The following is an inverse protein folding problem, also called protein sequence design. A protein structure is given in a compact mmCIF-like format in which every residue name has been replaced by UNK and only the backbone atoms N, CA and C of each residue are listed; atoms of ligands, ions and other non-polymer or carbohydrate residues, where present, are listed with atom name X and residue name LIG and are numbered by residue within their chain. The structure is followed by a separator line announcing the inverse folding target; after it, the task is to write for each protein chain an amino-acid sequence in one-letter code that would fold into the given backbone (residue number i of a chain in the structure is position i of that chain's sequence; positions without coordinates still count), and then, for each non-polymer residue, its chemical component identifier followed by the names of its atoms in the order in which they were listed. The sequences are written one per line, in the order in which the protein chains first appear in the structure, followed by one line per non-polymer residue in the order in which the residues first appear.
data_IF_887427501700
#
_entry.id   IF_887427501700
#
_cell.length_a   1.000
_cell.length_b   1.000
_cell.length_c   1.000
_cell.angle_alpha   90.00
_cell.angle_beta   90.00
_cell.angle_gamma   90.00
#
_symmetry.space_group_name_H-M   'P 1'
#
loop_
_entity.id
_entity.type
_entity.pdbx_description
1 polymer ?
#
# COMPACT_ATOMS: atom_id res chain seq x y z
N UNK A 1 25.31 -14.49 32.01
CA UNK A 1 23.97 -13.19 31.80
C UNK A 1 24.85 -12.32 32.10
N UNK A 2 25.44 -11.83 30.60
CA UNK A 2 26.05 -10.43 30.86
C UNK A 2 24.53 -9.77 31.00
N UNK A 3 24.77 -8.43 32.04
CA UNK A 3 23.79 -7.77 31.91
C UNK A 3 24.18 -6.51 30.80
N UNK A 4 22.70 -5.92 30.39
CA UNK A 4 23.08 -4.81 29.17
C UNK A 4 23.34 -3.92 29.90
N UNK A 5 24.12 -2.87 29.50
CA UNK A 5 24.59 -1.33 30.03
C UNK A 5 23.11 -0.84 29.85
N UNK A 6 23.15 0.27 30.90
CA UNK A 6 22.11 1.26 30.80
C UNK A 6 22.01 1.48 29.78
N UNK A 7 20.87 1.96 28.81
CA UNK A 7 20.52 2.35 27.52
C UNK A 7 20.66 3.76 27.06
N UNK A 8 21.42 4.50 28.30
CA UNK A 8 22.21 5.61 28.04
C UNK A 8 23.45 5.65 27.77
N UNK A 9 23.99 4.86 28.33
CA UNK A 9 25.83 4.96 28.04
C UNK A 9 26.28 4.68 26.01
N UNK A 10 27.09 6.23 26.11
CA UNK A 10 27.56 5.30 24.67
C UNK A 10 28.37 4.34 24.41
N UNK A 11 28.29 3.68 23.53
CA UNK A 11 29.66 2.43 22.85
C UNK A 11 30.91 2.78 23.15
N UNK A 12 31.63 1.94 23.14
CA UNK A 12 33.01 2.04 22.97
C UNK A 12 33.74 2.29 21.35
N UNK A 13 33.13 3.14 20.98
CA UNK A 13 33.71 3.82 19.36
C UNK A 13 34.42 2.68 19.09
N UNK A 14 36.25 2.82 20.03
CA UNK A 14 37.18 2.12 19.55
C UNK A 14 37.47 0.65 19.11
N UNK A 15 35.51 0.06 19.21
CA UNK A 15 35.70 -1.45 19.54
C UNK A 15 34.59 -1.96 18.29
N UNK A 16 34.39 -0.75 17.46
CA UNK A 16 33.25 -0.68 16.60
C UNK A 16 33.99 -0.56 14.89
N UNK A 17 34.20 -1.44 14.55
CA UNK A 17 34.99 -1.16 13.07
C UNK A 17 34.46 -0.88 12.17
N UNK A 18 32.63 -0.86 12.02
CA UNK A 18 31.27 -0.76 11.15
C UNK A 18 31.00 0.62 11.14
N UNK A 19 31.16 1.37 10.16
CA UNK A 19 30.58 2.94 10.35
C UNK A 19 28.74 2.63 10.24
N UNK A 20 28.86 3.65 11.57
CA UNK A 20 27.04 3.49 12.14
C UNK A 20 26.66 4.83 11.71
N UNK A 21 25.50 4.94 10.39
CA UNK A 21 25.17 5.95 10.24
C UNK A 21 24.01 6.07 10.77
N UNK A 22 23.20 7.31 10.79
CA UNK A 22 21.84 7.76 11.08
C UNK A 22 20.52 6.67 9.98
N UNK A 23 19.55 6.10 10.74
CA UNK A 23 19.13 5.46 9.33
C UNK A 23 17.85 6.50 8.80
N UNK A 24 18.10 7.75 9.64
CA UNK A 24 17.06 8.41 8.18
C UNK A 24 17.88 9.98 7.58
N UNK A 25 19.20 9.99 7.82
CA UNK A 25 19.62 11.11 6.99
C UNK A 25 21.11 10.24 6.41
N UNK A 26 21.77 9.16 6.93
CA UNK A 26 22.79 8.97 6.53
C UNK A 26 24.03 9.24 7.34
N UNK A 27 24.03 10.93 8.27
CA UNK A 27 25.28 10.84 9.03
C UNK A 27 25.98 9.93 10.20
N UNK A 28 27.33 10.29 10.69
CA UNK A 28 27.90 9.03 10.84
C UNK A 28 27.65 9.34 12.24
N UNK A 29 27.42 8.17 13.20
CA UNK A 29 26.82 8.82 14.47
C UNK A 29 27.99 8.01 15.12
N UNK A 30 29.01 8.22 14.65
CA UNK A 30 30.40 8.01 15.93
C UNK A 30 30.72 8.92 16.85
N UNK A 31 31.38 8.71 17.73
CA UNK A 31 31.81 9.80 18.57
C UNK A 31 30.76 10.68 19.26
N UNK A 32 29.54 10.34 19.50
CA UNK A 32 28.87 10.46 19.57
C UNK A 32 28.07 10.17 21.38
N UNK A 33 28.09 11.39 21.98
CA UNK A 33 28.01 10.94 23.55
C UNK A 33 26.36 10.38 24.14
N UNK A 34 25.28 11.27 23.35
CA UNK A 34 23.97 11.09 23.34
C UNK A 34 22.77 10.20 22.53
N UNK A 35 22.86 9.49 22.40
CA UNK A 35 21.49 8.20 21.34
C UNK A 35 20.84 9.52 20.70
N UNK A 36 21.20 10.69 20.10
CA UNK A 36 20.42 11.53 19.22
C UNK A 36 21.42 11.86 18.11
N UNK A 37 20.93 11.51 16.95
CA UNK A 37 21.48 12.39 15.84
C UNK A 37 21.51 13.88 15.27
N UNK A 38 22.93 14.53 15.29
CA UNK A 38 22.66 15.85 15.26
C UNK A 38 22.48 17.05 14.10
N UNK A 39 22.27 16.48 12.67
CA UNK A 39 21.92 16.65 11.71
C UNK A 39 20.00 16.62 11.56
N UNK A 40 19.54 15.53 12.10
CA UNK A 40 18.17 15.60 11.53
C UNK A 40 17.45 15.36 13.13
N UNK A 41 18.13 15.21 14.16
CA UNK A 41 17.55 15.09 15.59
C UNK A 41 16.74 13.63 15.90
N UNK A 42 17.00 12.64 15.04
CA UNK A 42 16.81 11.61 15.08
C UNK A 42 16.59 10.70 16.69
N UNK A 43 15.74 10.26 17.54
CA UNK A 43 16.39 9.72 18.63
C UNK A 43 16.53 7.80 18.52
N UNK A 44 17.83 7.30 18.92
CA UNK A 44 17.39 5.80 19.06
C UNK A 44 17.39 5.59 20.17
N UNK A 45 18.11 3.62 20.09
CA UNK A 45 18.67 3.53 21.40
C UNK A 45 19.95 2.49 20.83
N UNK A 46 21.46 2.76 21.83
CA UNK A 46 22.58 2.34 20.98
C UNK A 46 22.34 0.66 21.52
N UNK A 47 21.90 -0.34 22.01
CA UNK A 47 21.73 -1.36 21.76
C UNK A 47 20.96 -1.87 20.68
N UNK A 48 19.79 -0.89 20.45
CA UNK A 48 18.97 -1.51 19.17
C UNK A 48 19.70 -1.20 18.01
N UNK A 49 20.70 0.07 17.61
CA UNK A 49 21.03 0.69 16.56
C UNK A 49 22.27 -0.49 16.08
N UNK A 50 22.99 -1.00 17.23
CA UNK A 50 24.09 -1.59 17.44
C UNK A 50 24.17 -3.06 17.25
N UNK A 51 23.00 -3.95 17.48
CA UNK A 51 22.56 -4.91 17.33
C UNK A 51 22.19 -5.73 15.67
N UNK A 52 23.19 -5.68 14.95
CA UNK A 52 22.67 -6.86 13.68
C UNK A 52 21.83 -7.55 13.53
N UNK A 53 21.33 -8.19 14.69
CA UNK A 53 20.64 -9.53 14.25
C UNK A 53 19.44 -8.87 14.71
N UNK A 54 19.05 -7.73 15.09
CA UNK A 54 17.83 -7.25 15.71
C UNK A 54 17.56 -6.25 13.97
N UNK A 55 18.40 -5.69 13.42
CA UNK A 55 18.33 -5.32 11.99
C UNK A 55 17.67 -6.25 10.97
N UNK A 56 18.12 -7.86 11.39
CA UNK A 56 17.65 -8.85 10.24
C UNK A 56 16.03 -9.17 10.23
N UNK A 57 16.22 -9.04 12.20
CA UNK A 57 15.33 -10.45 12.31
C UNK A 57 13.51 -9.75 12.00
N UNK A 58 13.21 -9.15 11.23
CA UNK A 58 12.21 -8.78 10.91
C UNK A 58 11.01 -9.52 9.99
N UNK A 59 9.95 -9.57 10.11
CA UNK A 59 8.58 -9.87 9.20
C UNK A 59 8.21 -9.58 8.26
N UNK A 60 8.98 -8.48 7.47
CA UNK A 60 9.08 -7.84 6.53
C UNK A 60 9.59 -8.29 5.40
N UNK A 61 8.53 -8.55 4.25
CA UNK A 61 8.90 -9.13 3.20
C UNK A 61 10.26 -8.74 2.44
N UNK A 62 10.74 -7.20 2.51
CA UNK A 62 12.44 -7.36 2.10
C UNK A 62 13.48 -7.87 2.65
N UNK A 63 12.89 -8.41 4.09
CA UNK A 63 14.12 -9.13 4.64
C UNK A 63 14.05 -10.55 4.84
N UNK A 64 13.30 -11.30 3.69
CA UNK A 64 12.77 -12.66 3.61
C UNK A 64 14.35 -12.97 2.55
N UNK A 65 14.23 -14.10 3.33
CA UNK A 65 15.24 -15.06 3.06
C UNK A 65 15.01 -16.31 1.93
N UNK A 66 14.49 -17.51 3.11
CA UNK A 66 14.04 -18.52 2.60
C UNK A 66 12.39 -18.96 2.72
N UNK A 67 11.88 -18.09 3.07
CA UNK A 67 10.17 -18.23 2.69
C UNK A 67 9.32 -16.76 2.41
N UNK A 68 9.62 -16.30 1.02
CA UNK A 68 8.86 -15.37 0.73
C UNK A 68 7.56 -15.28 0.56
N UNK A 69 6.92 -16.18 0.88
CA UNK A 69 5.10 -16.58 0.65
C UNK A 69 4.50 -16.58 1.67
N UNK A 70 5.17 -16.74 2.92
CA UNK A 70 4.84 -16.65 4.49
C UNK A 70 5.25 -15.37 4.89
N UNK A 71 6.15 -14.60 4.38
CA UNK A 71 6.66 -13.15 4.47
C UNK A 71 5.31 -12.46 3.72
N UNK A 72 5.42 -12.40 2.78
CA UNK A 72 4.23 -11.84 1.76
C UNK A 72 2.72 -11.75 2.65
N UNK A 73 2.46 -12.86 2.75
CA UNK A 73 1.43 -13.15 3.48
C UNK A 73 1.74 -12.39 4.81
N UNK A 74 2.10 -12.54 6.18
CA UNK A 74 2.34 -11.85 6.91
C UNK A 74 2.49 -9.99 6.62
N UNK A 75 3.28 -9.81 5.85
CA UNK A 75 3.81 -8.46 5.61
C UNK A 75 2.04 -7.95 4.94
N UNK A 76 1.39 -8.54 4.07
CA UNK A 76 0.10 -8.05 3.48
C UNK A 76 -1.00 -7.95 5.15
N UNK A 77 -1.09 -8.82 5.77
CA UNK A 77 -2.05 -9.27 7.08
C UNK A 77 -1.49 -8.21 7.79
N UNK A 78 -0.43 -8.04 8.27
CA UNK A 78 -0.11 -6.93 9.49
C UNK A 78 -0.23 -5.67 8.86
N UNK A 79 -0.40 -5.72 7.06
CA UNK A 79 -0.49 -4.03 6.88
C UNK A 79 -1.96 -3.60 7.42
N UNK A 80 -3.13 -4.59 7.38
CA UNK A 80 -4.30 -3.73 7.88
C UNK A 80 -4.39 -3.70 9.05
N UNK A 81 -3.40 -3.82 9.77
CA UNK A 81 -3.81 -2.90 11.77
C UNK A 81 -2.42 -1.97 11.37
N UNK A 82 -2.26 -0.52 10.87
CA UNK A 82 -1.28 0.14 10.44
C UNK A 82 -0.99 0.66 11.45
N UNK A 83 -1.65 0.71 12.93
CA UNK A 83 -0.24 1.49 14.20
C UNK A 83 0.30 0.44 14.36
N UNK A 84 0.24 -1.09 15.06
CA UNK A 84 0.66 -2.08 14.98
C UNK A 84 2.02 -2.42 14.48
N UNK A 85 1.32 -2.52 12.50
CA UNK A 85 2.94 -2.50 11.52
C UNK A 85 3.80 -1.58 11.67
N UNK A 86 3.25 0.03 12.12
CA UNK A 86 4.54 1.17 12.02
C UNK A 86 4.75 1.45 12.85
N UNK A 87 4.70 0.47 13.94
CA UNK A 87 5.37 1.05 15.16
C UNK A 87 6.23 -0.13 15.18
N UNK A 88 6.27 -1.36 14.74
CA UNK A 88 7.37 -2.67 14.70
C UNK A 88 8.39 -1.94 13.25
N UNK A 89 7.71 -1.47 12.64
CA UNK A 89 8.47 -1.23 11.25
C UNK A 89 9.75 0.25 11.63
N UNK A 90 10.78 -0.13 12.16
CA UNK A 90 12.06 0.86 12.15
C UNK A 90 13.17 1.40 11.30
N UNK A 91 13.16 2.71 11.25
CA UNK A 91 14.26 3.08 10.17
C UNK A 91 15.20 2.40 10.00
N UNK A 92 16.01 1.82 11.29
CA UNK A 92 17.05 1.46 10.81
C UNK A 92 17.09 -0.20 10.16
N UNK A 93 16.00 -0.44 9.16
CA UNK A 93 16.12 -1.41 8.77
C UNK A 93 16.59 -1.10 7.51
N UNK A 94 17.27 -1.88 6.45
CA UNK A 94 17.82 -1.69 5.11
C UNK A 94 16.78 -1.23 4.29
N UNK A 95 16.75 -0.69 3.33
CA UNK A 95 15.83 -0.77 2.13
C UNK A 95 16.32 -1.15 1.15
N UNK A 96 15.48 -2.50 0.72
CA UNK A 96 15.95 -3.29 -0.70
C UNK A 96 14.75 -2.43 -1.88
N UNK A 97 14.85 -1.29 -2.69
CA UNK A 97 14.05 -1.20 -3.19
C UNK A 97 13.94 -2.91 -4.59
N UNK A 98 14.74 -2.90 -4.63
CA UNK A 98 14.05 -4.02 -5.38
C UNK A 98 12.79 -5.06 -5.18
N UNK A 99 12.97 -5.74 -3.86
CA UNK A 99 12.21 -6.17 -3.17
C UNK A 99 11.10 -5.92 -2.53
N UNK A 100 11.04 -4.57 -2.46
CA UNK A 100 9.56 -3.43 -2.02
C UNK A 100 8.79 -3.44 -3.90
N UNK A 101 9.39 -3.43 -5.07
CA UNK A 101 8.97 -3.01 -6.07
C UNK A 101 8.58 -4.54 -6.22
N UNK A 102 9.02 -5.38 -6.27
CA UNK A 102 8.87 -6.70 -6.33
C UNK A 102 7.39 -7.22 -5.32
N UNK A 103 7.33 -6.63 -4.16
CA UNK A 103 6.12 -6.54 -3.55
C UNK A 103 5.09 -6.51 -4.35
N UNK A 104 5.12 -4.76 -4.15
CA UNK A 104 3.88 -4.10 -5.43
C UNK A 104 3.58 -4.60 -6.25
N UNK A 105 4.25 -5.42 -7.14
CA UNK A 105 3.99 -6.16 -8.49
C UNK A 105 3.02 -7.47 -7.98
N UNK A 106 3.48 -7.57 -7.35
CA UNK A 106 2.83 -9.00 -6.90
C UNK A 106 1.14 -8.49 -5.97
N UNK A 107 1.33 -7.23 -5.10
CA UNK A 107 0.16 -7.02 -5.05
C UNK A 107 -1.07 -6.61 -6.38
N UNK A 108 -0.29 -5.96 -7.01
CA UNK A 108 -1.06 -5.94 -8.44
C UNK A 108 -1.44 -6.87 -9.32
N UNK A 109 -0.37 -7.88 -9.23
CA UNK A 109 -0.82 -9.42 -9.96
C UNK A 109 -2.15 -9.50 -9.43
N UNK A 110 -2.49 -9.95 -8.18
CA UNK A 110 -3.19 -10.40 -7.38
C UNK A 110 -4.22 -9.89 -7.36
N UNK A 111 -4.89 -8.56 -7.58
CA UNK A 111 -5.46 -7.56 -8.03
C UNK A 111 -6.31 -8.18 -9.53
N UNK A 112 -5.16 -8.07 -10.23
CA UNK A 112 -5.70 -8.29 -11.67
C UNK A 112 -6.34 -10.03 -11.68
N UNK A 113 -5.66 -11.00 -11.04
CA UNK A 113 -5.71 -12.10 -11.14
C UNK A 113 -7.34 -12.12 -10.15
N UNK A 114 -7.50 -11.45 -8.76
CA UNK A 114 -8.37 -11.26 -8.26
C UNK A 114 -9.66 -11.03 -8.89
N UNK A 115 -9.41 -9.88 -9.99
CA UNK A 115 -10.80 -9.48 -10.33
C UNK A 115 -11.23 -10.09 -11.74
N UNK A 116 -10.15 -11.02 -12.46
CA UNK A 116 -10.28 -12.25 -13.80
C UNK A 116 -10.86 -12.96 -13.14
N UNK A 117 -10.73 -13.50 -12.43
CA UNK A 117 -11.73 -14.84 -11.30
C UNK A 117 -12.99 -14.14 -10.99
N UNK A 118 -13.44 -12.92 -10.94
CA UNK A 118 -14.35 -12.35 -10.86
C UNK A 118 -15.13 -12.33 -12.21
N UNK A 119 -14.48 -11.75 -13.20
CA UNK A 119 -14.90 -11.90 -14.41
C UNK A 119 -15.55 -13.33 -15.08
N UNK A 120 -14.32 -14.37 -14.89
CA UNK A 120 -14.85 -15.31 -15.05
C UNK A 120 -15.30 -16.38 -14.49
N UNK A 121 -15.99 -15.89 -13.40
CA UNK A 121 -16.90 -16.77 -12.88
C UNK A 121 -18.34 -16.39 -12.96
N UNK A 122 -18.89 -14.89 -13.09
CA UNK A 122 -20.14 -14.20 -13.45
C UNK A 122 -20.63 -15.53 -14.49
N UNK A 123 -20.21 -15.81 -15.37
CA UNK A 123 -20.71 -16.81 -16.24
C UNK A 123 -21.18 -18.13 -16.16
N UNK A 124 -20.26 -18.28 -15.25
CA UNK A 124 -20.85 -20.28 -14.49
C UNK A 124 -21.93 -19.66 -13.29
N UNK A 125 -21.84 -19.08 -12.52
CA UNK A 125 -23.00 -18.44 -11.74
C UNK A 125 -24.29 -17.86 -12.59
N UNK A 126 -24.12 -17.15 -13.47
CA UNK A 126 -25.41 -17.08 -14.27
C UNK A 126 -26.11 -18.23 -14.89
N UNK A 127 -25.17 -19.21 -15.16
CA UNK A 127 -25.64 -20.40 -15.78
C UNK A 127 -25.87 -21.55 -14.99
N UNK A 128 -25.58 -21.43 -13.28
CA UNK A 128 -25.99 -22.38 -12.57
C UNK A 128 -27.23 -21.63 -12.00
N UNK A 129 -27.42 -20.51 -12.37
CA UNK A 129 -29.03 -19.84 -11.48
C UNK A 129 -30.33 -20.10 -12.36
N UNK A 130 -29.74 -20.14 -13.58
CA UNK A 130 -30.83 -20.17 -14.85
C UNK A 130 -30.47 -21.78 -15.64
N UNK A 131 -29.92 -22.91 -13.97
CA UNK A 131 -29.77 -24.52 -14.29
C UNK A 131 -29.16 -25.00 -15.73
N UNK A 132 -28.80 -24.40 -16.61
CA UNK A 132 -27.98 -24.58 -17.66
C UNK A 132 -26.94 -25.06 -17.20
N UNK A 133 -26.49 -26.48 -18.40
CA UNK A 133 -25.16 -26.98 -18.27
C UNK A 133 -24.03 -26.03 -18.63
N UNK A 134 -23.24 -27.06 -17.53
CA UNK A 134 -22.19 -25.96 -17.22
C UNK A 134 -20.80 -25.50 -18.55
N UNK A 135 -21.34 -26.79 -19.64
CA UNK A 135 -20.48 -26.66 -21.25
C UNK A 135 -21.15 -25.77 -21.92
N UNK A 136 -22.61 -25.90 -21.81
CA UNK A 136 -23.05 -24.99 -22.73
C UNK A 136 -22.97 -23.08 -22.48
N UNK A 137 -22.59 -22.93 -21.16
CA UNK A 137 -22.12 -21.47 -20.75
C UNK A 137 -21.10 -21.37 -20.80
N UNK A 138 -20.11 -22.31 -20.91
CA UNK A 138 -18.96 -21.51 -21.36
C UNK A 138 -18.54 -21.23 -23.00
N UNK A 139 -19.51 -22.55 -23.31
CA UNK A 139 -19.53 -21.98 -25.16
C UNK A 139 -20.39 -20.82 -25.82
N UNK A 140 -21.04 -20.26 -24.98
CA UNK A 140 -22.11 -19.08 -25.10
C UNK A 140 -21.39 -18.07 -23.93
N UNK A 141 -20.07 -18.06 -23.75
CA UNK A 141 -19.03 -16.96 -22.89
C UNK A 141 -19.09 -15.30 -23.92
N UNK A 142 -19.22 -15.61 -24.79
CA UNK A 142 -19.49 -14.29 -25.87
C UNK A 142 -20.88 -13.64 -25.82
N UNK A 143 -21.78 -14.66 -25.80
CA UNK A 143 -22.91 -14.23 -25.83
C UNK A 143 -23.66 -13.47 -24.05
N UNK A 144 -22.66 -14.04 -23.20
CA UNK A 144 -22.84 -13.47 -21.84
C UNK A 144 -21.86 -12.51 -21.54
N UNK A 145 -21.03 -12.34 -22.24
CA UNK A 145 -19.94 -11.31 -22.06
C UNK A 145 -20.97 -9.71 -22.59
N UNK A 146 -21.31 -10.02 -23.93
CA UNK A 146 -22.30 -9.44 -24.85
C UNK A 146 -23.44 -8.89 -23.91
N UNK A 147 -23.99 -9.60 -23.27
CA UNK A 147 -25.08 -9.50 -22.21
C UNK A 147 -24.52 -8.76 -21.20
N UNK A 148 -24.03 -8.61 -20.78
CA UNK A 148 -22.93 -8.33 -19.62
C UNK A 148 -22.67 -6.46 -19.66
N UNK A 149 -21.81 -6.00 -21.13
CA UNK A 149 -21.89 -5.29 -21.33
C UNK A 149 -20.77 -5.11 -21.48
N UNK A 150 -19.60 -4.42 -22.19
CA UNK A 150 -18.29 -4.17 -22.50
C UNK A 150 -17.85 -3.12 -21.33
N UNK A 151 -18.92 -2.82 -20.34
CA UNK A 151 -18.52 -1.49 -19.37
C UNK A 151 -17.62 -2.44 -18.14
N UNK A 152 -18.43 -3.73 -18.03
CA UNK A 152 -17.68 -4.43 -16.57
C UNK A 152 -15.72 -4.56 -16.85
N UNK A 153 -15.09 -5.71 -18.03
CA UNK A 153 -14.13 -5.61 -18.10
C UNK A 153 -13.11 -4.23 -18.01
N UNK A 154 -14.14 -3.34 -18.55
CA UNK A 154 -13.09 -1.96 -19.12
C UNK A 154 -13.63 -1.47 -17.24
N UNK A 155 -13.68 -1.34 -16.68
CA UNK A 155 -14.43 -0.81 -15.06
C UNK A 155 -12.75 -1.12 -14.75
N UNK A 156 -12.47 -2.70 -14.34
CA UNK A 156 -11.99 -3.34 -14.02
C UNK A 156 -11.06 -3.31 -14.10
N UNK A 157 -10.08 -2.74 -15.61
CA UNK A 157 -8.67 -2.72 -16.27
C UNK A 157 -8.31 -1.28 -15.79
N UNK A 158 -9.50 -0.55 -16.17
CA UNK A 158 -9.13 1.01 -15.33
C UNK A 158 -9.13 1.32 -14.14
N UNK A 159 -10.04 0.54 -12.85
CA UNK A 159 -9.24 0.59 -11.61
C UNK A 159 -8.12 -0.21 -11.40
N UNK A 160 -7.66 -0.92 -12.04
CA UNK A 160 -6.47 -1.91 -12.12
C UNK A 160 -5.45 -0.61 -12.81
N UNK A 161 -5.36 0.03 -13.52
CA UNK A 161 -4.43 1.12 -14.19
C UNK A 161 -4.57 2.23 -12.76
N UNK A 162 -5.73 2.52 -12.45
CA UNK A 162 -5.76 3.90 -11.32
C UNK A 162 -4.63 3.02 -9.80
N UNK A 163 -5.08 1.50 -9.68
CA UNK A 163 -4.42 0.81 -8.70
C UNK A 163 -2.56 0.99 -8.82
N UNK A 164 -2.27 0.76 -10.13
CA UNK A 164 -0.81 0.53 -10.42
C UNK A 164 -0.02 1.83 -10.45
N UNK A 165 -1.05 2.93 -10.73
CA UNK A 165 -0.01 4.94 -10.80
C UNK A 165 -0.21 4.95 -9.48
N UNK A 166 -1.10 4.76 -8.58
CA UNK A 166 -1.51 5.28 -7.84
C UNK A 166 -0.66 5.70 -6.57
N UNK A 167 0.47 4.62 -6.15
CA UNK A 167 1.48 4.63 -5.49
C UNK A 167 2.44 5.85 -6.00
N UNK A 168 2.88 5.56 -7.03
CA UNK A 168 3.98 6.39 -7.88
C UNK A 168 3.51 8.37 -7.85
N UNK A 169 1.63 8.28 -8.43
CA UNK A 169 1.09 9.61 -8.18
C UNK A 169 1.38 10.04 -6.43
N UNK A 170 1.19 9.44 -5.43
CA UNK A 170 1.52 9.26 -4.21
C UNK A 170 3.10 10.27 -3.67
N UNK A 171 3.63 9.18 -4.05
CA UNK A 171 4.89 9.45 -4.28
C UNK A 171 5.50 10.80 -4.60
N UNK A 172 5.38 11.48 -6.24
CA UNK A 172 5.53 12.40 -6.85
C UNK A 172 4.58 13.76 -6.07
N UNK A 173 3.53 13.30 -5.40
CA UNK A 173 2.56 14.25 -4.80
C UNK A 173 3.36 14.89 -3.57
N UNK A 174 3.70 13.95 -2.74
CA UNK A 174 4.52 13.87 -1.67
C UNK A 174 6.03 14.70 -1.88
N UNK A 175 6.73 14.55 -2.85
CA UNK A 175 7.70 15.06 -3.51
C UNK A 175 7.72 16.81 -3.34
N UNK A 176 6.09 17.39 -3.79
CA UNK A 176 5.56 18.64 -3.66
C UNK A 176 6.57 19.39 -2.29
N UNK A 177 6.22 18.58 -1.05
CA UNK A 177 6.59 18.76 0.51
C UNK A 177 8.28 18.48 0.18
N UNK A 178 9.35 18.24 -0.43
CA UNK A 178 10.45 18.34 -0.43
C UNK A 178 11.35 19.38 0.34
N UNK A 179 10.65 20.16 0.41
CA UNK A 179 11.41 21.28 1.18
C UNK A 179 11.60 20.89 3.00
N UNK A 180 9.86 20.27 2.85
CA UNK A 180 9.65 19.81 4.65
C UNK A 180 10.11 18.59 4.86
N UNK A 181 10.52 18.02 3.51
CA UNK A 181 11.43 16.20 3.97
C UNK A 181 13.13 16.48 4.25
N UNK A 182 13.25 17.75 3.27
CA UNK A 182 14.75 18.22 3.54
C UNK A 182 15.08 18.89 4.68
N UNK A 183 14.83 19.74 5.03
CA UNK A 183 14.47 20.44 6.81
C UNK A 183 14.36 19.30 7.25
N UNK A 184 13.83 17.67 7.24
CA UNK A 184 13.60 16.56 7.97
C UNK A 184 14.92 15.81 7.89
N UNK A 185 15.91 16.02 6.93
CA UNK A 185 16.57 15.06 6.25
C UNK A 185 16.27 13.39 6.05
N UNK A 186 14.94 13.31 5.62
CA UNK A 186 14.60 12.07 5.14
C UNK A 186 15.07 11.58 3.80
N UNK A 187 15.48 10.41 3.69
CA UNK A 187 15.61 9.61 2.74
C UNK A 187 14.18 9.24 1.84
N UNK A 188 14.76 9.66 0.63
CA UNK A 188 13.73 9.20 -0.11
C UNK A 188 13.24 7.91 -0.20
N UNK A 189 14.21 6.63 -0.19
CA UNK A 189 13.62 5.33 0.37
C UNK A 189 12.51 4.92 1.14
N UNK A 190 12.74 5.89 2.32
CA UNK A 190 11.75 5.24 3.39
C UNK A 190 10.34 6.03 3.13
N UNK A 191 10.40 7.27 2.07
CA UNK A 191 9.03 8.11 2.13
C UNK A 191 8.16 6.98 0.69
N UNK A 192 9.43 6.48 -0.18
CA UNK A 192 8.85 5.19 -1.20
C UNK A 192 8.25 4.08 -0.49
N UNK A 193 8.99 3.46 0.65
CA UNK A 193 8.57 2.45 1.42
C UNK A 193 7.03 2.69 2.00
N UNK A 194 7.13 3.86 2.64
CA UNK A 194 5.68 4.34 3.24
C UNK A 194 4.54 4.41 2.01
N UNK A 195 4.72 4.58 0.79
CA UNK A 195 3.50 4.75 -0.11
C UNK A 195 3.36 3.67 -0.41
N UNK A 196 4.56 2.71 -1.06
CA UNK A 196 3.88 1.61 -1.51
C UNK A 196 3.32 0.35 -0.50
N UNK A 197 3.28 0.38 0.98
CA UNK A 197 2.90 -0.39 2.33
C UNK A 197 1.27 0.35 2.16
N UNK A 198 1.57 1.62 2.30
CA UNK A 198 -0.23 2.37 2.43
C UNK A 198 -0.89 1.84 1.10
N UNK A 199 -0.42 1.90 0.50
CA UNK A 199 -1.24 0.95 -1.15
C UNK A 199 -1.48 -0.16 -1.25
N UNK A 200 -0.83 -1.18 -0.52
CA UNK A 200 -0.95 -2.54 -0.23
C UNK A 200 -2.28 -3.08 0.02
N UNK A 201 -3.03 -2.64 0.63
CA UNK A 201 -4.82 -2.72 0.89
C UNK A 201 -5.49 -2.66 -0.40
N UNK A 202 -5.16 -2.46 -1.58
CA UNK A 202 -5.98 -1.79 -2.85
C UNK A 202 -6.13 -3.40 -3.70
N UNK A 203 -5.74 -4.36 -3.53
CA UNK A 203 -6.32 -5.43 -4.01
C UNK A 203 -7.24 -6.51 -3.05
N UNK A 204 -7.36 -6.35 -2.06
CA UNK A 204 -8.28 -6.42 -1.15
C UNK A 204 -9.33 -5.58 -1.35
N UNK A 205 -9.39 -4.43 -1.21
CA UNK A 205 -10.34 -3.38 -2.25
C UNK A 205 -10.65 -3.73 -3.16
N UNK A 206 -10.13 -4.37 -3.87
CA UNK A 206 -10.32 -4.44 -5.47
C UNK A 206 -11.37 -5.78 -5.44
N UNK A 207 -11.21 -6.85 -4.61
CA UNK A 207 -11.85 -7.84 -4.58
C UNK A 207 -13.29 -7.34 -3.61
N UNK A 208 -13.73 -6.80 -2.92
CA UNK A 208 -14.58 -5.52 -1.68
C UNK A 208 -15.64 -5.09 -2.55
N UNK A 209 -14.87 -4.46 -3.55
CA UNK A 209 -15.70 -3.97 -4.50
C UNK A 209 -16.47 -4.64 -5.63
N UNK A 210 -15.82 -5.83 -5.96
CA UNK A 210 -15.93 -6.47 -7.42
C UNK A 210 -16.80 -7.56 -6.33
N UNK A 211 -17.41 -7.85 -5.14
CA UNK A 211 -18.60 -8.68 -4.45
C UNK A 211 -19.87 -7.69 -4.83
N UNK A 212 -19.97 -6.79 -4.92
CA UNK A 212 -21.19 -6.03 -5.37
C UNK A 212 -21.68 -6.49 -6.90
N UNK A 213 -20.58 -5.93 -7.73
CA UNK A 213 -20.60 -6.44 -9.17
C UNK A 213 -20.90 -8.00 -9.39
N UNK A 214 -20.69 -9.21 -8.74
CA UNK A 214 -21.08 -10.13 -8.92
C UNK A 214 -22.45 -10.35 -7.93
N UNK A 215 -22.74 -9.60 -6.97
CA UNK A 215 -24.20 -9.61 -6.26
C UNK A 215 -25.20 -9.62 -7.31
N UNK A 216 -25.05 -8.45 -8.47
CA UNK A 216 -26.00 -8.20 -9.15
C UNK A 216 -25.73 -9.39 -10.66
N UNK A 217 -25.34 -10.03 -10.49
CA UNK A 217 -25.30 -11.47 -11.61
C UNK A 217 -26.33 -12.02 -11.10
N UNK A 218 -25.97 -12.26 -9.69
CA UNK A 218 -27.14 -13.24 -8.82
C UNK A 218 -28.88 -12.55 -8.69
N UNK A 219 -29.06 -11.53 -8.55
CA UNK A 219 -30.14 -10.53 -8.41
C UNK A 219 -30.12 -9.06 -8.84
N UNK A 220 -30.85 -9.23 -10.20
CA UNK A 220 -30.43 -8.33 -11.07
C UNK A 220 -31.65 -7.04 -10.38
N UNK A 221 -32.28 -7.39 -10.00
CA UNK A 221 -33.40 -6.52 -8.67
C UNK A 221 -32.59 -5.49 -7.91
N UNK A 222 -31.42 -5.77 -7.87
CA UNK A 222 -30.79 -5.24 -6.20
C UNK A 222 -30.40 -3.97 -6.44
N UNK A 223 -30.14 -3.98 -8.20
CA UNK A 223 -29.87 -2.41 -8.57
C UNK A 223 -30.72 -1.71 -9.48
N UNK A 224 -31.94 -2.54 -9.65
CA UNK A 224 -32.91 -1.41 -10.66
C UNK A 224 -34.14 -0.47 -9.03
N UNK A 225 -32.57 -0.40 -7.78
CA UNK A 225 -33.10 1.50 -7.84
C UNK A 225 -32.67 2.24 -8.50
N UNK A 226 -33.54 2.44 -9.29
CA UNK A 226 -33.23 3.87 -9.72
C UNK A 226 -33.27 4.99 -8.99
N UNK A 227 -31.48 5.26 -8.97
CA UNK A 227 -31.42 6.42 -8.10
C UNK A 227 -31.63 7.92 -8.08
N UNK A 228 -32.02 8.00 -9.42
CA UNK A 228 -32.24 9.47 -9.75
C UNK A 228 -31.23 10.18 -9.86
N UNK A 229 -30.08 9.71 -9.52
CA UNK A 229 -28.91 10.59 -9.90
C UNK A 229 -27.94 10.46 -11.46
N UNK A 230 -27.61 11.21 -11.54
CA UNK A 230 -26.69 11.89 -12.74
C UNK A 230 -26.10 10.63 -13.08
N UNK A 231 -25.41 10.25 -12.82
CA UNK A 231 -24.40 9.30 -12.92
C UNK A 231 -24.91 7.79 -13.09
N UNK A 232 -24.35 6.79 -14.14
CA UNK A 232 -24.83 5.42 -14.13
C UNK A 232 -24.18 4.80 -12.83
N UNK A 233 -24.94 3.70 -12.85
CA UNK A 233 -24.81 2.57 -11.40
C UNK A 233 -22.86 2.33 -10.95
N UNK A 234 -22.69 2.08 -12.08
CA UNK A 234 -21.30 2.05 -12.24
C UNK A 234 -20.20 3.11 -11.79
N UNK A 235 -20.31 4.01 -12.63
CA UNK A 235 -19.50 5.47 -11.95
C UNK A 235 -19.94 5.91 -10.89
N UNK A 236 -20.52 6.28 -10.29
CA UNK A 236 -21.23 6.02 -8.72
C UNK A 236 -19.99 4.80 -7.85
N UNK A 237 -20.54 3.66 -8.37
CA UNK A 237 -19.57 2.79 -7.46
C UNK A 237 -18.21 3.33 -7.86
N UNK A 238 -17.49 3.36 -8.67
CA UNK A 238 -16.09 3.71 -9.01
C UNK A 238 -15.74 4.45 -8.15
N UNK A 239 -16.58 5.60 -8.58
CA UNK A 239 -16.28 7.02 -7.71
C UNK A 239 -15.69 6.62 -5.96
N UNK A 240 -17.14 6.06 -5.58
CA UNK A 240 -17.03 5.29 -4.30
C UNK A 240 -16.01 4.45 -3.95
N UNK A 241 -15.50 4.02 -4.26
CA UNK A 241 -14.37 3.03 -4.54
C UNK A 241 -13.14 3.44 -4.61
N UNK A 242 -13.13 4.69 -5.60
CA UNK A 242 -11.93 5.65 -5.45
C UNK A 242 -11.56 6.15 -4.29
N UNK A 243 -12.73 6.78 -3.86
CA UNK A 243 -12.62 7.43 -3.17
C UNK A 243 -11.81 7.06 -1.37
N UNK A 244 -12.92 5.85 -1.22
CA UNK A 244 -12.76 4.82 -0.08
C UNK A 244 -11.20 4.27 0.11
N UNK A 245 -10.38 3.99 -0.92
CA UNK A 245 -9.58 3.62 -1.31
C UNK A 245 -8.61 4.81 -1.00
N UNK A 246 -8.73 6.32 -1.20
CA UNK A 246 -7.69 7.52 -1.05
C UNK A 246 -7.69 7.95 0.28
N UNK A 247 -9.04 7.40 0.92
CA UNK A 247 -8.94 7.66 2.31
C UNK A 247 -8.40 6.58 3.01
N UNK A 248 -8.67 5.08 2.86
CA UNK A 248 -7.71 4.19 3.44
C UNK A 248 -6.37 4.64 3.27
N UNK A 249 -5.88 4.92 2.36
CA UNK A 249 -4.47 5.28 2.03
C UNK A 249 -3.70 6.27 2.62
N UNK A 250 -4.74 7.46 2.66
CA UNK A 250 -4.44 8.38 3.66
C UNK A 250 -4.51 8.00 4.87
N UNK A 251 -5.15 7.55 5.42
CA UNK A 251 -5.20 7.17 6.87
C UNK A 251 -3.48 6.46 6.97
N UNK A 252 -3.16 5.58 6.35
CA UNK A 252 -2.44 4.22 6.37
C UNK A 252 -1.01 5.21 6.39
N UNK A 253 -0.91 6.36 5.52
CA UNK A 253 0.04 6.89 5.44
C UNK A 253 0.16 8.18 6.33
N UNK A 254 -0.74 8.43 6.92
CA UNK A 254 -0.74 9.63 8.17
C UNK A 254 -0.60 8.56 9.29
N UNK A 255 -0.24 7.30 9.39
CA UNK A 255 0.16 6.07 10.13
C UNK A 255 1.67 5.98 10.82
N UNK A 256 1.82 5.84 9.15
CA UNK A 256 3.35 5.58 8.48
C UNK A 256 4.51 7.10 9.08
N UNK A 257 3.91 8.50 8.68
CA UNK A 257 4.33 9.25 8.88
C UNK A 257 4.82 9.60 10.32
N UNK A 258 3.56 9.52 11.07
CA UNK A 258 4.00 9.85 12.24
C UNK A 258 4.28 8.73 12.92
N UNK A 259 4.38 7.89 13.00
CA UNK A 259 5.04 6.68 13.60
C UNK A 259 6.27 5.92 13.28
N UNK A 260 6.76 6.06 12.24
CA UNK A 260 7.82 5.79 11.04
C UNK A 260 8.76 6.53 10.81
N UNK A 261 8.43 7.38 10.62
CA UNK A 261 9.46 9.05 10.41
C UNK A 261 9.09 9.99 11.20
N UNK A 262 8.23 9.71 12.29
CA UNK A 262 7.87 10.75 13.75
C UNK A 262 7.64 12.61 12.99
N UNK A 263 6.70 12.50 11.77
CA UNK A 263 6.47 13.75 10.89
C UNK A 263 5.38 14.35 11.79
N UNK A 264 5.88 15.93 12.38
CA UNK A 264 4.54 16.52 12.84
C UNK A 264 3.56 16.38 12.71
N UNK A 265 3.44 16.71 11.44
CA UNK A 265 2.25 16.93 10.62
C UNK A 265 2.12 15.99 9.40
N UNK A 266 1.85 14.46 9.84
CA UNK A 266 1.82 13.68 9.21
C UNK A 266 0.45 13.51 8.39
N UNK A 267 -0.77 13.45 9.35
CA UNK A 267 -2.26 13.45 8.55
C UNK A 267 -2.16 14.75 7.63
N UNK A 268 -1.62 16.28 8.06
CA UNK A 268 -2.11 17.15 6.71
C UNK A 268 -1.83 16.48 5.49
N UNK A 269 -0.33 16.63 5.45
CA UNK A 269 0.55 16.14 4.58
C UNK A 269 -0.28 14.72 3.49
N UNK A 270 -0.52 13.71 4.54
CA UNK A 270 -1.12 12.46 3.73
C UNK A 270 -2.31 13.10 3.01
N UNK A 271 -3.32 13.79 3.73
CA UNK A 271 -4.37 13.93 2.97
C UNK A 271 -4.70 14.74 2.38
N UNK A 272 -3.49 15.72 2.23
CA UNK A 272 -3.49 16.77 0.68
C UNK A 272 -2.63 16.51 -0.43
N UNK A 273 -1.75 15.26 -0.15
CA UNK A 273 -1.23 14.21 -0.89
C UNK A 273 -2.25 13.55 -1.58
N UNK A 274 -3.24 12.81 -0.94
CA UNK A 274 -3.99 12.05 -1.62
C UNK A 274 -5.48 12.63 -2.30
N UNK A 275 -5.20 14.09 -1.76
CA UNK A 275 -6.35 14.92 -2.41
C UNK A 275 -6.10 15.37 -3.89
N UNK A 276 -4.91 16.02 -3.45
CA UNK A 276 -4.11 15.91 -5.16
C UNK A 276 -4.20 15.28 -6.26
N UNK A 277 -3.67 13.50 -5.70
CA UNK A 277 -3.91 12.54 -6.56
C UNK A 277 -5.20 11.87 -6.61
N UNK A 278 -6.32 12.44 -6.33
CA UNK A 278 -7.32 12.04 -6.37
C UNK A 278 -8.17 13.35 -7.39
N UNK A 279 -8.17 14.41 -7.50
CA UNK A 279 -8.27 15.21 -8.20
C UNK A 279 -7.53 15.13 -9.28
N UNK A 280 -5.81 14.49 -9.92
CA UNK A 280 -5.61 14.80 -10.76
C UNK A 280 -6.09 13.68 -11.42
N UNK A 281 -6.35 12.64 -10.96
CA UNK A 281 -7.04 11.08 -11.53
C UNK A 281 -8.36 11.54 -12.11
N UNK A 282 -9.02 12.58 -11.23
CA UNK A 282 -10.62 12.84 -12.28
C UNK A 282 -10.57 13.42 -12.68
N UNK A 283 -9.94 14.77 -13.21
CA UNK A 283 -9.59 15.36 -14.44
C UNK A 283 -9.34 14.65 -15.22
N UNK A 284 -8.00 13.72 -15.58
CA UNK A 284 -7.77 12.70 -16.45
C UNK A 284 -9.01 12.54 -17.06
N UNK A 285 -9.79 11.71 -15.60
CA UNK A 285 -11.18 10.56 -16.37
C UNK A 285 -11.87 11.59 -17.02
N UNK A 286 -12.58 13.07 -16.39
CA UNK A 286 -13.35 14.03 -16.80
C UNK A 286 -13.08 14.17 -18.19
N UNK A 287 -11.69 13.89 -18.67
CA UNK A 287 -11.42 14.61 -20.03
C UNK A 287 -11.67 13.41 -21.34
N UNK A 288 -11.61 12.11 -21.03
CA UNK A 288 -11.33 11.12 -21.24
C UNK A 288 -12.86 10.59 -22.02
N UNK A 289 -13.79 10.71 -20.85
CA UNK A 289 -14.65 10.48 -21.21
C UNK A 289 -16.17 11.50 -21.21
#
# INVERSE_FOLDING_TARGET
MTIAPPASNPPDWSAITDTICCPLCEYDLRGLSVPRCPECGYQFDWPELLDADRRAKLFVFEHAINHYRRAFLRTSIAGWAPWSFWRRLQPQQPIDLGRLRFYSLISVLLYFVSAGAIVLATPMVAAYAEKRDLIMALLDYDMAMSNIGSSIPVTIALCGFVYLIWPWLSFVTLRIFTDSMRRANVNTAHVLRCTLYSCDAGFVFGILISLPAYAQVLNPRWIAFKTGLLFETTELYLFVAALLFSILTAIRLAFAYRLYLRFPHAAATAIASQIIVFLAISFVVATIF
#
